data_IF_985827516004
#
_entry.id   IF_985827516004
#
_cell.length_a   1.000
_cell.length_b   1.000
_cell.length_c   1.000
_cell.angle_alpha   90.00
_cell.angle_beta   90.00
_cell.angle_gamma   90.00
#
_symmetry.space_group_name_H-M   'P 1'
#
loop_
_entity.id
_entity.type
_entity.pdbx_description
1 polymer ?
#
# COMPACT_ATOMS: atom_id res chain seq x y z
N UNK A 1 -13.95 -19.26 -3.36
CA UNK A 1 -14.25 -18.42 -4.16
C UNK A 1 -12.68 -17.41 -4.15
N UNK A 2 -12.33 -16.61 -5.64
CA UNK A 2 -10.78 -15.69 -5.07
C UNK A 2 -11.30 -14.36 -5.16
N UNK A 3 -10.42 -13.97 -3.99
CA UNK A 3 -10.93 -12.61 -3.87
C UNK A 3 -9.58 -11.87 -3.67
N UNK A 4 -9.76 -10.61 -3.38
CA UNK A 4 -8.49 -9.48 -2.84
C UNK A 4 -8.96 -9.31 -1.40
N UNK A 5 -8.01 -9.02 -0.58
CA UNK A 5 -8.05 -8.58 0.81
C UNK A 5 -6.91 -8.16 1.41
N UNK A 6 -7.51 -8.43 2.84
CA UNK A 6 -6.16 -7.77 3.57
C UNK A 6 -6.06 -9.14 4.51
N UNK A 7 -5.17 -10.17 4.44
CA UNK A 7 -5.33 -11.29 5.60
C UNK A 7 -4.48 -11.01 6.46
N UNK A 8 -4.66 -9.87 7.36
CA UNK A 8 -3.49 -9.52 8.59
C UNK A 8 -3.09 -10.81 9.68
N UNK A 9 -3.79 -11.20 9.74
CA UNK A 9 -3.38 -12.60 10.69
C UNK A 9 -2.41 -13.70 10.13
N UNK A 10 -2.06 -13.76 8.90
CA UNK A 10 -0.94 -14.60 7.50
C UNK A 10 0.08 -13.99 7.72
N UNK A 11 0.42 -12.22 7.43
CA UNK A 11 1.64 -11.74 6.86
C UNK A 11 2.07 -11.54 7.92
N UNK A 12 4.08 -12.15 7.50
CA UNK A 12 4.97 -12.55 8.51
C UNK A 12 5.78 -11.40 8.37
N UNK A 13 5.74 -10.25 7.79
CA UNK A 13 6.67 -9.53 7.39
C UNK A 13 7.18 -8.28 8.87
N UNK A 14 8.29 -8.04 8.87
CA UNK A 14 8.78 -7.55 10.30
C UNK A 14 7.92 -6.19 10.37
N UNK A 15 7.72 -5.54 9.28
CA UNK A 15 6.98 -4.24 8.87
C UNK A 15 5.42 -4.45 9.30
N UNK A 16 4.56 -5.49 9.06
CA UNK A 16 3.91 -6.07 9.22
C UNK A 16 3.56 -6.35 10.76
N UNK A 17 4.38 -6.77 11.17
CA UNK A 17 4.19 -7.54 12.48
C UNK A 17 4.06 -6.03 13.57
N UNK A 18 5.13 -5.42 12.77
CA UNK A 18 5.26 -4.03 13.97
C UNK A 18 4.03 -3.08 13.74
N UNK A 19 3.38 -2.76 12.81
CA UNK A 19 2.07 -2.13 12.84
C UNK A 19 1.15 -2.97 13.39
N UNK A 20 0.89 -4.24 12.85
CA UNK A 20 -0.41 -4.98 13.75
C UNK A 20 -0.22 -5.20 15.29
N UNK A 21 0.98 -5.09 15.84
CA UNK A 21 1.08 -4.73 17.01
C UNK A 21 0.44 -3.46 17.92
N UNK A 22 0.72 -2.52 17.24
CA UNK A 22 0.43 -1.20 17.73
C UNK A 22 -0.41 -1.15 17.62
N UNK A 23 -1.07 -1.63 16.52
CA UNK A 23 -2.83 -1.03 15.95
C UNK A 23 -3.58 -2.20 17.36
N UNK A 24 -3.13 -3.21 17.44
CA UNK A 24 -3.92 -3.90 18.73
C UNK A 24 -3.72 -3.83 19.97
N UNK A 25 -2.52 -3.08 20.64
CA UNK A 25 -2.45 -2.30 21.34
C UNK A 25 -3.45 -0.87 21.87
N UNK A 26 -3.45 -0.02 20.79
CA UNK A 26 -4.25 1.12 20.87
C UNK A 26 -5.37 0.83 20.44
N UNK A 27 -5.92 0.37 19.69
CA UNK A 27 -7.50 0.24 19.52
C UNK A 27 -8.04 -1.63 20.20
N UNK A 28 -7.42 -2.46 20.33
CA UNK A 28 -8.15 -4.16 21.39
C UNK A 28 -9.00 -4.86 20.45
N UNK A 29 -8.57 -4.07 18.68
CA UNK A 29 -9.05 -4.88 17.68
C UNK A 29 -8.19 -5.10 16.61
N UNK A 30 -8.58 -6.06 15.53
CA UNK A 30 -7.44 -6.32 14.51
C UNK A 30 -7.93 -5.06 13.45
N UNK A 31 -6.38 -4.65 12.47
CA UNK A 31 -6.64 -3.62 11.61
C UNK A 31 -7.48 -4.66 10.53
N UNK A 32 -8.42 -3.66 9.47
CA UNK A 32 -8.79 -4.08 8.26
C UNK A 32 -8.23 -3.16 7.13
N UNK A 33 -8.49 -3.60 5.71
CA UNK A 33 -7.49 -2.78 5.17
C UNK A 33 -7.74 -1.63 4.79
N UNK A 34 -8.60 -0.74 5.54
CA UNK A 34 -8.84 0.51 5.46
C UNK A 34 -7.68 1.28 6.58
N UNK A 35 -7.59 0.75 7.21
CA UNK A 35 -6.47 0.47 8.63
C UNK A 35 -4.76 0.70 7.75
N UNK A 36 -4.52 -0.57 7.20
CA UNK A 36 -3.23 -0.01 6.52
C UNK A 36 -3.48 0.30 5.32
N UNK A 37 -4.39 0.75 4.49
CA UNK A 37 -4.14 1.57 3.52
C UNK A 37 -4.26 2.73 3.82
N UNK A 38 -4.89 2.91 5.12
CA UNK A 38 -4.35 4.74 5.92
C UNK A 38 -3.44 5.34 6.34
N UNK A 39 -2.56 4.31 7.05
CA UNK A 39 -1.52 4.31 7.83
C UNK A 39 -0.14 4.64 6.57
N UNK A 40 -0.36 3.72 5.52
CA UNK A 40 0.54 3.76 4.44
C UNK A 40 0.29 5.05 4.06
N UNK A 41 -1.10 5.79 3.13
CA UNK A 41 -1.21 7.20 3.25
C UNK A 41 -0.67 8.03 4.03
N UNK A 42 -0.90 7.78 5.36
CA UNK A 42 -0.25 9.18 6.30
C UNK A 42 1.21 9.08 6.41
N UNK A 43 1.81 8.02 6.15
CA UNK A 43 3.49 7.20 6.25
C UNK A 43 4.18 8.02 5.17
N UNK A 44 3.42 7.81 3.82
CA UNK A 44 3.73 8.12 2.77
C UNK A 44 3.93 10.01 2.58
N UNK A 45 2.56 10.60 3.05
CA UNK A 45 2.47 11.97 3.39
C UNK A 45 4.21 12.44 4.25
N UNK A 46 4.01 11.81 5.36
CA UNK A 46 5.46 11.79 6.13
C UNK A 46 6.57 12.13 5.78
N UNK A 47 7.05 10.68 4.57
CA UNK A 47 8.34 10.58 3.90
C UNK A 47 8.31 11.52 2.98
N UNK A 48 7.09 12.30 1.96
CA UNK A 48 7.26 13.08 1.09
C UNK A 48 7.54 14.23 2.07
N UNK A 49 7.27 14.89 2.86
CA UNK A 49 7.64 15.77 3.93
C UNK A 49 9.39 16.35 3.94
N UNK A 50 9.42 14.95 4.72
CA UNK A 50 10.44 14.94 5.27
C UNK A 50 11.63 15.12 3.68
N UNK A 51 11.44 14.39 2.91
CA UNK A 51 12.01 14.57 1.73
C UNK A 51 12.29 15.75 1.10
N UNK A 52 11.00 16.63 1.23
CA UNK A 52 10.67 17.77 0.51
C UNK A 52 11.34 19.03 1.56
N UNK A 53 11.62 19.03 2.69
CA UNK A 53 12.13 19.66 3.70
C UNK A 53 10.92 20.83 4.15
N UNK A 54 9.68 20.49 3.15
CA UNK A 54 8.95 21.43 3.39
C UNK A 54 7.07 20.91 3.29
N UNK A 55 6.27 22.21 3.52
CA UNK A 55 5.26 21.75 3.69
C UNK A 55 4.03 22.48 2.25
N UNK A 56 5.00 23.13 1.28
CA UNK A 56 4.60 23.33 0.23
C UNK A 56 4.15 22.92 -0.84
N UNK A 57 3.04 22.82 -1.79
CA UNK A 57 2.64 21.67 -2.28
C UNK A 57 3.23 21.19 -3.66
N UNK A 58 4.02 22.38 -4.39
CA UNK A 58 4.89 22.16 -5.59
C UNK A 58 5.83 21.67 -4.76
N UNK A 59 6.81 21.82 -4.08
CA UNK A 59 8.08 20.75 -3.65
C UNK A 59 7.44 19.42 -2.91
N UNK A 60 6.46 19.24 -2.50
CA UNK A 60 5.64 18.20 -2.74
C UNK A 60 4.98 17.27 -3.27
N UNK A 61 4.70 17.62 -4.58
CA UNK A 61 4.71 17.17 -6.08
C UNK A 61 6.34 16.56 -6.32
N UNK A 62 6.95 17.35 -6.77
CA UNK A 62 7.96 17.02 -6.49
C UNK A 62 8.80 16.25 -6.30
N UNK A 63 9.14 16.28 -4.51
CA UNK A 63 9.47 14.96 -4.05
C UNK A 63 8.34 13.57 -3.81
N UNK A 64 7.16 13.78 -4.33
CA UNK A 64 6.67 12.55 -4.57
C UNK A 64 7.43 11.86 -5.84
N UNK A 65 7.70 12.63 -6.99
CA UNK A 65 8.48 12.08 -7.74
C UNK A 65 9.27 11.36 -7.31
N UNK A 66 9.24 9.68 -7.30
CA UNK A 66 10.33 8.99 -7.57
C UNK A 66 10.11 8.14 -5.74
N UNK A 67 9.47 8.58 -5.36
CA UNK A 67 9.61 8.73 -3.59
C UNK A 67 9.49 7.20 -3.33
N UNK A 68 10.52 6.83 -2.57
CA UNK A 68 10.50 5.36 -2.11
C UNK A 68 10.51 5.08 -0.67
N UNK A 69 9.69 3.96 0.00
CA UNK A 69 9.47 4.14 1.44
C UNK A 69 8.91 2.77 1.92
N UNK A 70 9.43 2.47 3.27
CA UNK A 70 8.76 0.74 3.49
C UNK A 70 7.97 1.27 4.03
N UNK A 71 6.33 0.44 3.50
CA UNK A 71 5.25 -0.31 4.40
C UNK A 71 5.37 -1.31 4.90
N UNK A 72 4.11 -1.44 5.65
CA UNK A 72 3.77 -2.88 6.27
C UNK A 72 3.06 -3.55 5.32
N UNK A 73 3.01 -3.44 3.90
CA UNK A 73 3.14 -4.36 2.74
C UNK A 73 4.11 -4.73 1.65
N UNK A 74 5.05 -4.12 2.36
CA UNK A 74 6.59 -4.15 1.81
C UNK A 74 6.83 -2.85 1.76
N UNK A 75 8.04 -2.30 0.36
CA UNK A 75 8.63 -1.46 -0.40
C UNK A 75 6.95 -0.57 -1.11
N UNK A 76 7.21 0.42 -1.14
CA UNK A 76 6.46 1.36 -2.20
C UNK A 76 6.66 2.54 -2.64
N UNK A 77 6.97 2.60 -4.37
CA UNK A 77 7.34 3.50 -4.98
C UNK A 77 6.15 4.32 -5.25
N UNK A 78 6.09 6.22 -5.48
CA UNK A 78 5.75 6.80 -6.26
C UNK A 78 6.33 6.72 -7.54
N UNK A 79 5.75 6.29 -8.64
CA UNK A 79 6.42 6.18 -9.95
C UNK A 79 6.40 8.01 -10.34
N UNK A 80 7.83 7.98 -10.77
CA UNK A 80 8.18 9.46 -11.05
C UNK A 80 7.12 9.96 -12.25
N UNK A 81 6.66 9.29 -12.98
CA UNK A 81 5.55 9.43 -14.59
C UNK A 81 4.24 10.24 -13.96
N UNK A 82 4.03 9.56 -13.10
CA UNK A 82 2.58 9.65 -12.67
C UNK A 82 2.01 9.93 -11.47
N UNK A 83 2.90 9.59 -10.49
CA UNK A 83 3.15 9.79 -9.09
C UNK A 83 1.66 8.52 -8.57
N UNK A 84 1.45 7.37 -9.81
CA UNK A 84 1.03 6.20 -9.31
C UNK A 84 1.47 5.27 -7.83
N UNK A 85 1.12 5.49 -7.27
CA UNK A 85 1.65 3.98 -6.12
C UNK A 85 2.06 2.53 -6.70
N UNK A 86 3.01 1.68 -6.63
CA UNK A 86 3.08 0.19 -6.79
C UNK A 86 2.49 -0.51 -5.29
N UNK A 87 1.98 0.12 -4.65
CA UNK A 87 1.50 -0.86 -3.51
C UNK A 87 -0.03 -1.50 -4.20
N UNK A 88 0.71 -2.96 -3.90
CA UNK A 88 -0.35 -4.04 -4.58
C UNK A 88 -1.32 -4.55 -3.56
N UNK A 89 -1.80 -5.82 -3.77
CA UNK A 89 -2.97 -6.25 -2.71
C UNK A 89 -2.76 -7.70 -2.79
N UNK A 90 -3.32 -8.37 -1.90
CA UNK A 90 -3.26 -9.66 -1.57
C UNK A 90 -4.56 -10.63 -2.35
N UNK A 91 -4.29 -11.41 -2.77
CA UNK A 91 -4.99 -12.26 -3.67
C UNK A 91 -5.21 -13.79 -2.91
N UNK A 92 -6.64 -14.66 -2.54
CA UNK A 92 -6.33 -15.96 -1.97
C UNK A 92 -7.81 -15.98 -2.31
N UNK A 93 -7.73 -17.14 -1.66
CA UNK A 93 -9.30 -17.87 -1.56
C UNK A 93 -10.11 -17.83 -0.14
N UNK A 94 -11.55 -17.42 -0.45
CA UNK A 94 -11.96 -17.40 0.54
C UNK A 94 -12.35 -19.36 0.95
N UNK A 95 -12.46 -19.12 2.68
CA UNK A 95 -12.63 -20.33 3.39
C UNK A 95 -13.92 -19.89 4.50
N UNK A 96 -14.35 -20.88 4.90
CA UNK A 96 -15.52 -20.76 6.31
C UNK A 96 -14.30 -21.56 6.85
N UNK A 97 -13.88 -20.88 8.28
CA UNK A 97 -13.41 -21.79 9.85
C UNK A 97 -14.33 -21.39 11.04
N UNK A 98 -14.79 -22.38 11.07
CA UNK A 98 -15.57 -22.25 12.39
C UNK A 98 -16.58 -21.28 12.63
N UNK A 99 -17.36 -21.03 11.74
CA UNK A 99 -18.28 -19.76 11.07
C UNK A 99 -17.67 -18.50 10.54
N UNK A 100 -16.57 -18.54 10.65
CA UNK A 100 -16.16 -17.07 10.13
C UNK A 100 -14.91 -16.96 8.45
N UNK A 101 -15.44 -16.18 7.78
CA UNK A 101 -15.21 -15.70 6.84
C UNK A 101 -13.26 -15.53 6.61
N UNK A 102 -11.99 -16.49 6.29
CA UNK A 102 -11.11 -16.23 6.15
C UNK A 102 -9.89 -16.55 4.83
N UNK A 103 -9.20 -15.76 4.49
CA UNK A 103 -8.47 -15.94 3.22
C UNK A 103 -7.50 -16.91 4.12
N UNK A 104 -7.18 -17.74 2.42
CA UNK A 104 -6.64 -19.18 2.57
C UNK A 104 -5.86 -18.93 1.28
N UNK A 105 -4.61 -19.58 0.97
CA UNK A 105 -4.04 -20.00 -0.35
C UNK A 105 -3.53 -18.38 -0.84
N UNK A 106 -3.07 -17.28 0.24
CA UNK A 106 -2.95 -15.77 -0.46
C UNK A 106 -1.56 -15.56 -0.73
N UNK A 107 -1.53 -15.10 -2.04
CA UNK A 107 -0.31 -14.27 -1.82
C UNK A 107 -0.39 -12.71 -2.39
N UNK A 108 0.93 -12.10 -2.14
CA UNK A 108 1.27 -10.64 -2.23
C UNK A 108 1.19 -10.12 -3.74
N UNK A 109 0.27 -9.61 -4.49
CA UNK A 109 0.54 -9.51 -6.16
C UNK A 109 0.99 -7.36 -5.79
N UNK A 110 2.28 -7.83 -6.26
CA UNK A 110 3.14 -6.36 -6.42
C UNK A 110 2.19 -5.58 -7.81
N UNK A 111 1.99 -4.24 -7.36
CA UNK A 111 1.13 -3.51 -8.10
C UNK A 111 2.11 -2.93 -9.33
N UNK A 112 3.50 -2.89 -8.72
CA UNK A 112 4.07 -2.62 -10.23
C UNK A 112 4.32 -3.49 -11.26
N UNK A 113 3.83 -4.54 -10.62
CA UNK A 113 3.61 -5.37 -12.36
C UNK A 113 2.64 -5.54 -12.90
N UNK A 114 1.35 -4.68 -12.18
CA UNK A 114 -0.03 -4.34 -13.08
C UNK A 114 -0.30 -3.00 -13.31
N UNK A 115 0.63 -1.97 -13.32
CA UNK A 115 0.65 -0.43 -13.58
C UNK A 115 0.77 -1.07 -15.13
N UNK A 116 -0.14 0.50 -15.71
CA UNK A 116 0.53 0.42 -17.26
C UNK A 116 1.67 1.08 -17.68
N UNK A 117 2.18 0.67 -18.76
CA UNK A 117 3.74 1.02 -19.18
C UNK A 117 3.58 2.41 -19.37
N UNK A 118 5.08 3.30 -19.18
CA UNK A 118 5.04 4.28 -19.18
C UNK A 118 4.66 4.97 -21.03
N UNK A 119 4.68 4.20 -21.92
CA UNK A 119 3.92 4.51 -23.56
C UNK A 119 2.52 4.51 -23.20
N UNK A 120 1.73 3.81 -22.30
CA UNK A 120 0.60 3.76 -22.54
C UNK A 120 -0.10 5.35 -21.52
N UNK A 121 0.73 5.27 -20.29
CA UNK A 121 0.40 6.35 -19.60
C UNK A 121 0.75 7.70 -20.46
N UNK A 122 1.65 8.29 -21.23
CA UNK A 122 2.09 8.89 -22.25
C UNK A 122 0.64 9.38 -23.48
N UNK A 123 0.26 7.81 -23.97
CA UNK A 123 -0.74 8.18 -25.25
C UNK A 123 -1.99 8.59 -24.52
N UNK A 124 -2.35 8.26 -23.29
CA UNK A 124 -3.47 8.78 -22.55
C UNK A 124 -3.85 10.01 -21.52
N UNK A 125 -2.59 10.33 -21.37
CA UNK A 125 -2.29 12.09 -20.91
C UNK A 125 -2.79 12.86 -22.11
N UNK A 126 -3.40 13.45 -21.45
CA UNK A 126 -3.78 14.89 -22.80
C UNK A 126 -2.60 15.54 -23.10
N UNK A 127 -1.97 15.99 -24.08
CA UNK A 127 -1.13 16.73 -24.63
C UNK A 127 -1.38 18.19 -24.35
N UNK A 128 -0.73 18.92 -23.32
CA UNK A 128 -0.81 20.28 -23.04
C UNK A 128 -0.53 21.29 -24.18
#
# INVERSE_FOLDING_TARGET
WLVTGYPWYGIQTPEHQAFLKAYQERFKDYPRQGSIIGYSAIMSLAAGIKKAQSTDTEKLITAFSGLTLSSPVGPITYRAQDHQSTMGSYVGRTKNEGGKGVMVDFRYMDGAKFLPTDAQVQQWRAKD
#
